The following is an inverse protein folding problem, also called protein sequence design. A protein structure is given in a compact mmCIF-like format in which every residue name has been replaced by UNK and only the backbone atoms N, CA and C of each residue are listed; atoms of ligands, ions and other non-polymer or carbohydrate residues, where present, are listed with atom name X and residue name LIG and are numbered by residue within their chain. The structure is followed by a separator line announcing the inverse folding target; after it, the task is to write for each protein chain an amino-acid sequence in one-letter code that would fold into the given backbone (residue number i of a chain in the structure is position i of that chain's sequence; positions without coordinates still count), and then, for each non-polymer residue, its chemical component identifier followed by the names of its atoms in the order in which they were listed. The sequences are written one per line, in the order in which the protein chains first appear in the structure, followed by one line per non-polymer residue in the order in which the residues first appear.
data_IF_095294546365
#
_entry.id   IF_095294546365
#
_cell.length_a   1.000
_cell.length_b   1.000
_cell.length_c   1.000
_cell.angle_alpha   90.00
_cell.angle_beta   90.00
_cell.angle_gamma   90.00
#
_symmetry.space_group_name_H-M   'P 1'
#
loop_
_entity.id
_entity.type
_entity.pdbx_description
1 polymer ?
#
# COMPACT_ATOMS: atom_id res chain seq x y z
N UNK A 1 -57.85 -28.15 25.36
CA UNK A 1 -58.75 -28.49 23.89
C UNK A 1 -57.35 -28.97 23.25
N UNK A 2 -56.73 -30.28 23.52
CA UNK A 2 -56.84 -31.29 22.82
C UNK A 2 -56.40 -31.86 21.25
N UNK A 3 -55.51 -32.29 20.92
CA UNK A 3 -54.69 -32.90 19.83
C UNK A 3 -55.73 -34.21 19.36
N UNK A 4 -55.52 -34.43 18.09
CA UNK A 4 -55.10 -35.64 18.11
C UNK A 4 -53.68 -35.97 17.60
N UNK A 5 -52.50 -36.60 17.52
CA UNK A 5 -52.73 -38.03 17.94
C UNK A 5 -52.88 -38.96 16.10
N UNK A 6 -51.85 -39.37 15.64
CA UNK A 6 -50.76 -40.21 15.58
C UNK A 6 -50.47 -41.58 14.50
N UNK A 7 -49.48 -42.12 14.17
CA UNK A 7 -49.02 -42.84 13.35
C UNK A 7 -48.20 -42.93 12.57
N UNK A 8 -47.14 -43.76 12.59
CA UNK A 8 -46.45 -44.98 12.52
C UNK A 8 -45.02 -44.84 11.31
N UNK A 9 -44.54 -45.99 11.83
CA UNK A 9 -43.40 -46.57 11.36
C UNK A 9 -42.04 -46.35 10.75
N UNK A 10 -40.72 -46.45 11.74
CA UNK A 10 -40.14 -47.83 11.53
C UNK A 10 -39.24 -47.89 10.49
N UNK A 11 -37.56 -47.78 10.87
CA UNK A 11 -36.67 -48.37 10.80
C UNK A 11 -36.14 -48.19 9.22
N UNK A 12 -34.94 -47.83 8.93
CA UNK A 12 -34.03 -48.30 7.69
C UNK A 12 -32.98 -47.88 8.18
N UNK A 13 -31.70 -48.87 8.81
CA UNK A 13 -30.83 -49.11 9.09
C UNK A 13 -30.12 -49.13 7.63
N UNK A 14 -29.64 -48.46 7.05
CA UNK A 14 -28.52 -48.79 6.01
C UNK A 14 -26.89 -48.13 6.15
N UNK A 15 -25.98 -49.01 7.32
CA UNK A 15 -24.95 -48.73 7.52
C UNK A 15 -24.18 -48.94 5.94
N UNK A 16 -23.69 -47.91 5.09
CA UNK A 16 -23.04 -48.02 4.09
C UNK A 16 -21.93 -46.92 4.83
N UNK A 17 -20.44 -47.72 5.30
CA UNK A 17 -19.25 -46.75 5.25
C UNK A 17 -18.26 -47.37 3.49
N UNK A 18 -17.73 -46.14 3.65
CA UNK A 18 -17.40 -46.33 1.81
C UNK A 18 -16.25 -45.19 2.00
N UNK A 19 -15.37 -45.41 2.65
CA UNK A 19 -13.84 -44.47 2.68
C UNK A 19 -13.69 -44.20 1.05
N UNK A 20 -13.78 -42.97 0.98
CA UNK A 20 -12.81 -42.38 -0.33
C UNK A 20 -12.00 -41.51 0.37
N UNK A 21 -10.59 -42.25 0.89
CA UNK A 21 -9.28 -41.71 0.74
C UNK A 21 -9.33 -41.88 -0.52
N UNK A 22 -9.05 -40.71 -1.10
CA UNK A 22 -7.88 -40.10 -2.33
C UNK A 22 -7.55 -38.79 -1.79
N UNK A 23 -6.49 -38.90 -0.93
CA UNK A 23 -5.18 -37.93 -0.40
C UNK A 23 -4.43 -37.64 -2.22
N UNK A 24 -4.90 -36.49 -2.91
CA UNK A 24 -3.79 -35.25 -3.16
C UNK A 24 -3.02 -33.74 -2.23
N UNK A 25 -2.75 -34.08 -1.23
CA UNK A 25 -2.50 -33.28 -0.64
C UNK A 25 -1.38 -32.15 -1.16
N UNK A 26 -1.22 -31.17 -1.80
CA UNK A 26 -0.76 -29.57 -1.83
C UNK A 26 -1.69 -28.70 -1.59
N UNK A 27 -1.88 -28.48 -0.64
CA UNK A 27 -2.58 -27.29 -0.05
C UNK A 27 -1.85 -26.40 1.32
N UNK A 28 -1.16 -26.63 1.19
CA UNK A 28 0.31 -25.61 2.08
C UNK A 28 1.02 -24.32 1.80
N UNK A 29 0.40 -23.29 0.83
CA UNK A 29 1.21 -22.53 0.34
C UNK A 29 -0.05 -20.81 0.72
N UNK A 30 -1.33 -21.39 0.89
CA UNK A 30 -2.14 -19.79 0.84
C UNK A 30 -1.90 -19.13 2.60
N UNK A 31 -1.57 -20.10 3.37
CA UNK A 31 -1.77 -19.58 4.80
C UNK A 31 -0.15 -18.36 5.50
N UNK A 32 0.85 -18.78 5.19
CA UNK A 32 1.89 -17.76 5.42
C UNK A 32 1.90 -16.72 5.24
N UNK A 33 1.19 -15.82 3.70
CA UNK A 33 1.16 -14.82 3.24
C UNK A 33 0.72 -13.86 4.19
N UNK A 34 -0.89 -14.93 3.99
CA UNK A 34 -1.86 -13.68 4.60
C UNK A 34 -1.44 -13.50 6.25
N UNK A 35 -0.94 -14.37 7.09
CA UNK A 35 -0.35 -13.98 8.36
C UNK A 35 0.80 -13.22 7.90
N UNK A 36 1.58 -13.45 7.61
CA UNK A 36 2.88 -12.36 7.48
C UNK A 36 2.13 -10.68 6.83
N UNK A 37 1.33 -11.05 6.54
CA UNK A 37 0.91 -9.17 5.96
C UNK A 37 0.15 -8.67 7.09
N UNK A 38 -1.01 -9.26 7.66
CA UNK A 38 -1.40 -9.21 8.90
C UNK A 38 -0.51 -8.63 10.09
N UNK A 39 0.48 -9.16 10.20
CA UNK A 39 1.31 -8.47 11.03
C UNK A 39 1.93 -7.49 10.90
N UNK A 40 2.37 -7.11 9.25
CA UNK A 40 2.68 -5.98 8.61
C UNK A 40 2.67 -4.55 8.65
N UNK A 41 1.10 -4.74 8.82
CA UNK A 41 0.44 -3.35 7.95
C UNK A 41 0.58 -2.68 9.49
N UNK A 42 0.41 -3.15 10.75
CA UNK A 42 0.52 -2.59 12.24
C UNK A 42 1.78 -1.57 12.28
N UNK A 43 3.14 -2.31 11.78
CA UNK A 43 4.36 -2.35 12.09
C UNK A 43 4.40 -0.70 11.60
N UNK A 44 3.98 -1.07 10.30
CA UNK A 44 4.03 0.26 9.29
C UNK A 44 3.07 1.52 9.77
N UNK A 45 2.58 1.27 10.28
CA UNK A 45 1.25 2.61 10.61
C UNK A 45 2.30 3.12 11.95
N UNK A 46 2.95 2.06 12.58
CA UNK A 46 3.77 2.98 13.83
C UNK A 46 4.44 3.73 13.72
N UNK A 47 5.21 2.91 12.39
CA UNK A 47 6.32 3.28 12.40
C UNK A 47 6.33 4.90 11.12
N UNK A 48 5.39 4.98 10.54
CA UNK A 48 4.89 5.91 10.09
C UNK A 48 4.45 7.33 11.06
N UNK A 49 3.81 6.97 11.89
CA UNK A 49 2.97 7.59 13.00
C UNK A 49 4.34 8.43 13.79
N UNK A 50 5.01 7.56 13.69
CA UNK A 50 6.66 8.24 14.37
C UNK A 50 7.14 8.88 13.48
N UNK A 51 7.39 9.42 12.00
CA UNK A 51 7.77 10.04 11.10
C UNK A 51 9.15 9.17 10.44
N UNK A 52 8.69 7.30 10.65
CA UNK A 52 9.97 6.97 10.73
C UNK A 52 9.50 6.19 9.25
N UNK A 53 9.89 7.00 8.30
CA UNK A 53 9.61 6.57 6.67
C UNK A 53 10.49 6.00 6.08
N UNK A 54 11.91 5.57 6.45
CA UNK A 54 12.73 5.04 5.48
C UNK A 54 13.08 3.66 6.04
N UNK A 55 12.78 3.13 7.61
CA UNK A 55 12.76 2.45 8.26
C UNK A 55 11.20 1.65 7.72
N UNK A 56 10.06 2.36 7.86
CA UNK A 56 9.01 1.23 7.13
C UNK A 56 9.21 1.04 5.49
N UNK A 57 9.90 2.01 4.55
CA UNK A 57 10.07 1.42 3.33
C UNK A 57 11.10 0.66 3.09
N UNK A 58 11.90 0.75 4.24
CA UNK A 58 12.89 -0.74 4.02
C UNK A 58 12.47 -2.27 4.31
N UNK A 59 11.40 -2.14 5.58
CA UNK A 59 10.80 -3.11 5.96
C UNK A 59 9.84 -3.74 4.66
N UNK A 60 8.86 -2.73 3.83
CA UNK A 60 8.22 -3.30 2.68
C UNK A 60 8.76 -3.40 1.70
N UNK A 61 10.37 -3.67 1.52
CA UNK A 61 11.20 -4.09 0.32
C UNK A 61 11.49 -5.21 0.28
N UNK A 62 11.53 -6.02 1.57
CA UNK A 62 11.94 -6.97 1.74
C UNK A 62 10.95 -7.74 1.60
N UNK A 63 9.65 -7.51 0.86
CA UNK A 63 8.25 -8.42 0.93
C UNK A 63 8.28 -8.20 -0.14
N UNK A 64 7.95 -9.39 -0.69
CA UNK A 64 7.41 -10.01 -2.31
C UNK A 64 5.80 -8.79 -2.66
N UNK A 65 5.96 -8.26 -3.85
CA UNK A 65 4.57 -7.39 -3.65
C UNK A 65 3.36 -8.18 -4.03
N UNK A 66 2.22 -7.59 -3.79
CA UNK A 66 1.03 -7.73 -4.08
C UNK A 66 0.37 -6.66 -3.68
N UNK A 67 -0.62 -6.85 -4.22
CA UNK A 67 -1.68 -5.34 -4.12
C UNK A 67 -1.79 -5.19 -2.62
N UNK A 68 -1.42 -5.50 -1.56
CA UNK A 68 -1.34 -4.88 -0.32
C UNK A 68 -0.66 -4.33 0.23
N UNK A 69 0.76 -5.17 0.19
CA UNK A 69 2.02 -4.64 0.10
C UNK A 69 2.41 -2.91 -0.97
N UNK A 70 1.52 -3.41 -1.80
CA UNK A 70 1.44 -2.01 -2.75
C UNK A 70 0.72 -0.86 -2.45
N UNK A 71 -0.31 -1.49 -1.75
CA UNK A 71 -1.00 0.00 -0.87
C UNK A 71 0.17 0.72 -0.10
N UNK A 72 0.80 -0.33 0.73
CA UNK A 72 1.26 0.13 2.02
C UNK A 72 2.55 0.93 1.79
N UNK A 73 3.36 0.38 0.36
CA UNK A 73 4.74 1.43 -0.24
C UNK A 73 3.77 2.55 -0.82
N UNK A 74 2.51 2.94 -1.16
CA UNK A 74 1.81 3.58 -2.11
C UNK A 74 1.54 4.63 -0.99
N UNK A 75 1.00 4.38 -0.13
CA UNK A 75 0.68 5.13 1.08
C UNK A 75 1.86 5.73 2.06
N UNK A 76 2.90 5.16 2.18
CA UNK A 76 4.22 5.27 3.08
C UNK A 76 4.88 6.38 1.95
N UNK A 77 5.07 6.00 0.88
CA UNK A 77 5.58 7.06 0.03
C UNK A 77 4.96 8.34 0.05
N UNK A 78 3.47 8.25 -0.28
CA UNK A 78 2.99 9.68 -0.11
C UNK A 78 3.27 10.60 1.55
N UNK A 79 2.85 9.68 2.76
CA UNK A 79 3.10 10.43 3.87
C UNK A 79 4.88 11.43 3.89
N UNK A 80 5.35 10.39 2.93
CA UNK A 80 6.70 10.63 3.43
C UNK A 80 7.38 12.00 2.51
N UNK A 81 6.58 11.90 1.12
CA UNK A 81 6.65 13.31 0.93
C UNK A 81 5.87 14.30 1.29
N UNK A 82 4.76 14.16 1.98
CA UNK A 82 4.09 15.02 2.90
C UNK A 82 4.73 15.77 3.85
N UNK A 83 5.68 14.52 4.60
CA UNK A 83 6.51 15.12 5.77
C UNK A 83 7.96 15.39 5.35
N UNK A 84 8.46 15.58 3.82
CA UNK A 84 9.60 16.07 3.84
C UNK A 84 8.99 17.41 3.42
N UNK A 85 8.13 17.29 2.98
CA UNK A 85 7.54 19.32 2.23
C UNK A 85 7.05 19.84 3.81
N UNK A 86 6.55 19.64 4.42
CA UNK A 86 5.78 20.27 5.41
C UNK A 86 6.17 20.03 6.77
N UNK A 87 6.66 19.27 7.05
CA UNK A 87 7.51 19.11 8.59
C UNK A 87 8.93 18.72 8.50
N UNK A 88 9.84 18.50 8.27
CA UNK A 88 11.13 18.02 8.17
C UNK A 88 11.35 19.83 8.24
N UNK A 89 11.84 19.70 9.66
CA UNK A 89 12.57 20.71 10.16
C UNK A 89 14.22 20.59 9.85
N UNK A 90 15.12 19.26 9.42
CA UNK A 90 16.28 19.44 9.54
C UNK A 90 16.95 20.05 7.83
N UNK A 91 15.81 20.35 7.12
CA UNK A 91 16.10 20.58 5.63
C UNK A 91 15.59 21.37 5.65
N UNK A 92 16.41 23.02 5.53
CA UNK A 92 16.55 24.40 5.73
C UNK A 92 16.32 24.97 4.13
N UNK A 93 17.00 24.29 3.24
CA UNK A 93 17.19 24.64 1.74
C UNK A 93 15.49 24.21 1.55
N UNK A 94 14.41 24.95 0.61
CA UNK A 94 13.21 24.90 0.21
C UNK A 94 13.41 23.95 -1.16
N UNK A 95 14.61 24.46 -2.06
CA UNK A 95 14.67 23.43 -2.76
C UNK A 95 15.28 22.44 -2.56
N UNK A 96 15.63 21.79 -1.84
CA UNK A 96 16.03 20.19 -1.78
C UNK A 96 14.81 19.63 -0.70
N UNK A 97 13.82 20.47 0.00
CA UNK A 97 12.78 20.28 0.38
C UNK A 97 11.91 19.67 -0.80
N UNK A 98 11.64 20.28 -1.72
CA UNK A 98 10.81 20.45 -2.66
C UNK A 98 11.23 19.20 -3.65
N UNK A 99 12.46 19.05 -3.42
CA UNK A 99 12.89 17.85 -4.58
C UNK A 99 12.52 16.47 -4.18
N UNK A 100 13.16 16.73 -3.01
CA UNK A 100 12.99 15.32 -2.12
C UNK A 100 11.30 15.25 -1.70
N UNK A 101 10.64 15.54 -1.42
CA UNK A 101 8.99 15.62 -2.19
C UNK A 101 8.47 15.16 -3.35
N UNK A 102 9.02 16.07 -4.30
CA UNK A 102 9.15 15.82 -5.63
C UNK A 102 9.11 13.85 -5.97
N UNK A 103 10.37 13.73 -5.27
CA UNK A 103 10.91 11.92 -5.85
C UNK A 103 9.88 10.74 -5.06
N UNK A 104 9.34 11.49 -3.67
CA UNK A 104 8.42 10.28 -3.07
C UNK A 104 7.03 10.42 -3.89
N UNK A 105 6.75 11.96 -4.18
CA UNK A 105 5.58 11.78 -4.84
C UNK A 105 5.73 10.86 -6.53
N UNK A 106 6.79 11.17 -7.50
CA UNK A 106 6.99 10.32 -8.27
C UNK A 106 6.77 8.89 -8.03
N UNK A 107 7.30 8.06 -7.05
CA UNK A 107 7.24 6.41 -6.09
C UNK A 107 6.04 6.53 -6.47
N UNK A 108 5.18 7.61 -5.79
CA UNK A 108 3.41 6.86 -5.77
C UNK A 108 2.88 6.94 -6.35
N UNK A 109 2.74 7.87 -7.83
CA UNK A 109 2.56 7.59 -9.24
C UNK A 109 3.46 6.59 -10.03
N UNK A 110 4.34 6.23 -10.00
CA UNK A 110 4.96 4.38 -10.53
C UNK A 110 3.97 3.42 -9.86
N UNK A 111 3.24 3.34 -8.38
CA UNK A 111 2.46 2.52 -8.03
C UNK A 111 1.10 2.53 -8.57
N UNK A 112 0.60 3.74 -8.66
CA UNK A 112 -0.77 4.55 -9.04
C UNK A 112 -0.94 5.45 -9.60
N UNK A 113 -1.12 5.75 -10.76
CA UNK A 113 -0.91 6.55 -11.76
C UNK A 113 -1.67 7.96 -12.02
N UNK A 114 -2.93 7.46 -10.87
CA UNK A 114 -4.18 8.06 -10.65
C UNK A 114 -4.17 8.37 -9.28
N UNK A 115 -3.18 8.67 -8.45
CA UNK A 115 -3.64 9.12 -6.99
C UNK A 115 -3.35 10.91 -6.95
N UNK A 116 -4.48 11.39 -7.00
CA UNK A 116 -5.39 12.72 -6.87
C UNK A 116 -4.35 13.60 -5.87
N UNK A 117 -3.62 12.70 -5.19
CA UNK A 117 -2.66 13.42 -3.62
C UNK A 117 -1.78 13.74 -4.48
N UNK A 118 -0.77 12.32 -4.93
CA UNK A 118 0.47 13.22 -5.42
C UNK A 118 0.48 13.79 -6.71
N UNK A 119 -0.35 13.76 -7.02
CA UNK A 119 -0.41 14.39 -8.46
C UNK A 119 -0.83 15.79 -7.99
N UNK A 120 -1.57 16.45 -7.02
CA UNK A 120 -2.06 17.95 -6.54
C UNK A 120 -0.71 18.44 -6.03
N UNK A 121 0.06 17.64 -4.59
CA UNK A 121 1.28 17.96 -4.55
C UNK A 121 2.02 18.68 -5.69
N UNK A 122 2.64 17.79 -6.89
CA UNK A 122 3.45 18.38 -7.65
C UNK A 122 2.93 18.94 -8.22
N UNK A 123 1.51 19.11 -8.79
CA UNK A 123 1.24 20.46 -9.02
C UNK A 123 1.68 21.92 -8.24
N UNK A 124 1.52 22.18 -6.92
CA UNK A 124 1.44 22.94 -6.61
C UNK A 124 3.21 22.98 -6.46
N UNK A 125 3.84 21.93 -5.86
CA UNK A 125 5.61 22.32 -6.15
C UNK A 125 6.15 22.91 -7.12
N UNK A 126 5.50 22.52 -8.27
CA UNK A 126 5.18 23.32 -9.75
C UNK A 126 5.10 24.68 -10.19
N UNK A 127 3.88 24.46 -9.62
CA UNK A 127 3.24 26.62 -9.27
C UNK A 127 4.66 27.18 -8.56
N UNK A 128 4.83 26.93 -7.27
CA UNK A 128 5.90 27.51 -6.48
C UNK A 128 7.72 27.53 -7.38
N UNK A 129 7.87 26.47 -8.16
CA UNK A 129 8.77 26.82 -9.11
C UNK A 129 8.69 27.70 -9.96
N UNK A 130 7.47 27.89 -10.81
CA UNK A 130 7.14 29.23 -11.51
C UNK A 130 7.16 30.30 -11.05
N UNK A 131 6.92 30.58 -10.09
CA UNK A 131 7.38 31.73 -9.39
C UNK A 131 9.22 32.41 -9.28
N UNK A 132 9.62 31.35 -9.33
CA UNK A 132 11.05 31.72 -9.23
C UNK A 132 11.56 31.64 -10.43
N UNK A 133 11.86 32.57 -11.00
CA UNK A 133 12.07 33.14 -12.21
C UNK A 133 13.01 32.36 -13.44
N UNK A 134 14.14 31.65 -12.64
CA UNK A 134 15.14 30.37 -13.12
C UNK A 134 15.44 29.52 -12.22
N UNK A 135 14.24 29.03 -11.55
CA UNK A 135 14.64 27.65 -10.81
C UNK A 135 13.81 26.50 -11.53
N UNK A 136 14.61 25.40 -11.82
CA UNK A 136 13.17 24.01 -11.94
C UNK A 136 13.53 23.39 -10.92
N UNK A 137 13.03 22.03 -10.61
CA UNK A 137 13.04 20.93 -9.79
C UNK A 137 14.79 20.90 -10.43
N UNK A 138 15.15 19.69 -9.86
CA UNK A 138 16.42 18.77 -10.33
C UNK A 138 16.57 18.06 -11.37
N UNK A 139 17.03 17.75 -12.36
CA UNK A 139 17.53 17.08 -13.60
C UNK A 139 16.59 15.75 -13.51
N UNK A 140 16.83 14.99 -12.70
CA UNK A 140 16.19 13.72 -12.19
C UNK A 140 14.77 13.68 -11.62
N UNK A 141 14.64 14.78 -11.59
CA UNK A 141 12.88 15.08 -10.87
C UNK A 141 12.12 15.36 -12.29
N UNK A 142 13.16 15.96 -12.82
CA UNK A 142 12.33 16.89 -14.16
C UNK A 142 12.31 15.45 -15.47
N UNK A 143 13.20 14.77 -15.37
CA UNK A 143 13.06 13.17 -16.35
C UNK A 143 11.86 12.38 -16.04
N UNK A 144 11.72 12.33 -14.39
CA UNK A 144 10.50 11.26 -13.68
C UNK A 144 9.06 12.25 -13.97
N UNK A 145 8.99 13.30 -14.01
CA UNK A 145 7.69 14.03 -13.74
C UNK A 145 7.37 14.31 -15.85
N UNK A 146 8.40 14.39 -16.45
CA UNK A 146 7.96 14.12 -17.83
C UNK A 146 7.31 13.14 -18.57
N UNK A 147 7.48 11.62 -18.18
CA UNK A 147 7.11 10.63 -17.84
C UNK A 147 5.56 10.26 -17.53
N UNK A 148 5.25 11.07 -16.06
CA UNK A 148 3.68 11.18 -15.86
C UNK A 148 3.07 12.32 -16.87
N UNK A 149 3.66 13.16 -17.77
CA UNK A 149 3.54 14.46 -18.36
C UNK A 149 3.09 15.57 -17.74
N UNK A 150 3.75 15.94 -16.51
CA UNK A 150 3.93 16.99 -15.90
C UNK A 150 4.87 18.37 -16.92
N UNK A 151 4.08 19.60 -16.84
CA UNK A 151 4.73 20.21 -17.61
C UNK A 151 5.60 21.20 -16.43
N UNK A 152 6.81 21.71 -16.99
CA UNK A 152 7.51 22.37 -16.45
C UNK A 152 8.43 23.61 -17.10
#
# INVERSE_FOLDING_TARGET
MNTPKRLVSILNICALSLSFIFCSSNSDERKSDATSIIDIAPQIDELVAQDNYTEALELLEGIPENPEILTLKEMTHLNYGLFLEYRDANITNMRDKMNNALREYVKVLRINPNNEKAISEIEQILAIYATFGNRAPADDVVEDLKEFGFKL
#
